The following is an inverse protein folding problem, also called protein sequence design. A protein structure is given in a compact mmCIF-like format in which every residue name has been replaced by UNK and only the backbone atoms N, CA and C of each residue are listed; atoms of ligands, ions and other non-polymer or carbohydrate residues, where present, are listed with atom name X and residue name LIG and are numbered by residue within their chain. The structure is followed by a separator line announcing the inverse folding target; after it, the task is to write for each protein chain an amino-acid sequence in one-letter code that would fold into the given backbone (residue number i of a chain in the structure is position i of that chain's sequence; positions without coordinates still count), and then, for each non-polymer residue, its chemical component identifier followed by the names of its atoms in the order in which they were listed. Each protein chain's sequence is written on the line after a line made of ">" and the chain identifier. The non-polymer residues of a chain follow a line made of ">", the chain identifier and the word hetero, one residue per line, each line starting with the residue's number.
data_IF_901116755389
#
_entry.id   IF_901116755389
#
_cell.length_a   1.000
_cell.length_b   1.000
_cell.length_c   1.000
_cell.angle_alpha   90.00
_cell.angle_beta   90.00
_cell.angle_gamma   90.00
#
_symmetry.space_group_name_H-M   'P 1'
#
loop_
_entity.id
_entity.type
_entity.pdbx_description
1 polymer ?
#
# COMPACT_ATOMS: atom_id res chain seq x y z
N UNK A 1 14.93 20.06 14.55
CA UNK A 1 14.98 19.01 13.47
C UNK A 1 14.23 19.20 12.08
N UNK A 2 14.17 20.72 11.64
CA UNK A 2 12.80 21.06 11.11
C UNK A 2 13.58 20.97 9.70
N UNK A 3 14.63 20.98 9.66
CA UNK A 3 14.81 21.79 7.78
C UNK A 3 15.29 20.53 6.86
N UNK A 4 15.01 19.40 6.66
CA UNK A 4 14.93 18.80 5.60
C UNK A 4 14.14 18.47 4.27
N UNK A 5 12.66 18.81 5.08
CA UNK A 5 11.72 18.06 4.37
C UNK A 5 11.81 17.18 3.84
N UNK A 6 11.03 16.49 2.68
CA UNK A 6 10.84 15.12 2.08
C UNK A 6 11.67 15.30 1.13
N UNK A 7 12.21 16.12 0.81
CA UNK A 7 13.40 16.12 -0.37
C UNK A 7 14.71 15.71 -0.42
N UNK A 8 15.30 15.21 0.68
CA UNK A 8 16.80 14.59 0.66
C UNK A 8 16.61 13.30 1.08
N UNK A 9 15.62 13.01 1.39
CA UNK A 9 15.11 11.20 1.92
C UNK A 9 14.62 10.63 -0.11
N UNK A 10 14.32 11.35 -0.75
CA UNK A 10 13.48 10.78 -2.07
C UNK A 10 14.47 11.08 -2.89
N UNK A 11 15.35 12.16 -2.78
CA UNK A 11 17.00 12.42 -4.01
C UNK A 11 17.66 11.27 -3.22
N UNK A 12 18.01 10.43 -2.35
CA UNK A 12 18.93 9.18 -1.63
C UNK A 12 18.57 8.14 -2.36
N UNK A 13 16.90 8.13 -2.26
CA UNK A 13 16.33 6.77 -2.79
C UNK A 13 16.62 6.70 -4.46
N UNK A 14 16.45 8.14 -4.79
CA UNK A 14 15.85 8.21 -6.52
C UNK A 14 17.55 7.50 -7.37
N UNK A 15 18.52 8.26 -6.14
CA UNK A 15 19.50 8.01 -6.42
C UNK A 15 20.35 6.28 -6.34
N UNK A 16 19.84 5.51 -5.63
CA UNK A 16 19.63 3.85 -5.82
C UNK A 16 19.49 3.21 -6.65
N UNK A 17 18.92 4.30 -8.03
CA UNK A 17 17.69 3.79 -9.42
C UNK A 17 18.88 3.79 -10.51
N UNK A 18 18.88 2.81 -11.00
CA UNK A 18 20.15 2.56 -12.32
C UNK A 18 20.18 3.46 -13.41
N UNK A 19 18.72 4.12 -13.66
CA UNK A 19 18.58 4.77 -15.21
C UNK A 19 18.02 5.76 -14.88
N UNK A 20 18.66 6.69 -15.69
CA UNK A 20 18.64 8.12 -15.36
C UNK A 20 17.13 8.63 -16.05
N UNK A 21 17.10 8.24 -16.90
CA UNK A 21 15.63 7.98 -17.54
C UNK A 21 14.11 7.87 -16.76
N UNK A 22 14.61 6.92 -15.57
CA UNK A 22 13.29 6.49 -14.53
C UNK A 22 14.02 7.68 -13.61
N UNK A 23 14.79 8.15 -13.20
CA UNK A 23 14.91 8.73 -12.01
C UNK A 23 14.33 10.14 -12.43
N UNK A 24 14.53 10.63 -13.73
CA UNK A 24 13.91 12.10 -13.83
C UNK A 24 12.57 12.16 -14.15
N UNK A 25 12.03 11.19 -14.26
CA UNK A 25 10.19 10.65 -14.43
C UNK A 25 9.84 10.43 -13.16
N UNK A 26 10.89 9.94 -11.85
CA UNK A 26 10.11 9.83 -10.84
C UNK A 26 10.64 11.13 -9.65
N UNK A 27 11.24 11.87 -9.78
CA UNK A 27 11.01 13.46 -9.70
C UNK A 27 10.36 14.32 -9.98
N UNK A 28 9.82 14.01 -11.29
CA UNK A 28 8.94 14.79 -11.90
C UNK A 28 7.61 14.35 -11.00
N UNK A 29 7.08 13.36 -10.98
CA UNK A 29 6.47 12.59 -10.16
C UNK A 29 6.16 12.76 -8.51
N UNK A 30 7.54 13.38 -8.36
CA UNK A 30 7.11 13.78 -6.57
C UNK A 30 7.09 15.09 -6.13
N UNK A 31 7.47 15.72 -6.87
CA UNK A 31 7.28 17.31 -7.20
C UNK A 31 5.62 17.85 -7.44
N UNK A 32 5.29 16.76 -8.47
CA UNK A 32 3.72 16.88 -9.04
C UNK A 32 2.95 16.67 -7.72
N UNK A 33 2.97 15.50 -7.18
CA UNK A 33 2.23 14.75 -6.24
C UNK A 33 2.60 14.93 -4.79
N UNK A 34 3.62 15.13 -4.27
CA UNK A 34 4.00 14.72 -3.04
C UNK A 34 3.90 16.27 -2.00
N UNK A 35 4.31 17.29 -2.21
CA UNK A 35 4.06 18.31 -1.64
C UNK A 35 2.14 18.62 -1.05
N UNK A 36 1.46 18.64 -2.22
CA UNK A 36 0.29 18.50 -2.45
C UNK A 36 -0.87 17.19 -1.69
N UNK A 37 -0.42 16.32 -1.47
CA UNK A 37 -0.37 15.14 -0.35
C UNK A 37 0.05 15.42 0.86
N UNK A 38 1.16 15.96 0.97
CA UNK A 38 1.44 16.38 2.74
C UNK A 38 0.70 17.00 3.31
N UNK A 39 0.45 18.26 2.50
CA UNK A 39 0.02 19.47 2.69
C UNK A 39 -1.76 18.81 3.45
N UNK A 40 -2.27 18.19 2.41
CA UNK A 40 -3.60 17.48 3.01
C UNK A 40 -3.99 16.75 4.36
N UNK A 41 -2.68 15.93 3.48
CA UNK A 41 -2.44 15.13 5.26
C UNK A 41 -1.92 15.56 6.38
N UNK A 42 -1.65 16.78 6.43
CA UNK A 42 -1.65 17.44 7.91
C UNK A 42 -2.90 17.75 8.12
N UNK A 43 -3.92 18.56 7.18
CA UNK A 43 -4.87 19.40 7.67
C UNK A 43 -6.24 18.77 7.27
N UNK A 44 -6.24 17.94 6.56
CA UNK A 44 -7.92 17.25 5.67
C UNK A 44 -8.19 15.86 6.58
N UNK A 45 -6.98 15.54 7.03
CA UNK A 45 -7.29 13.64 7.29
C UNK A 45 -7.06 13.74 8.65
N UNK A 46 -7.92 12.57 9.22
CA UNK A 46 -7.51 11.98 10.38
C UNK A 46 -7.10 10.20 10.12
N UNK A 47 -5.87 9.92 10.77
CA UNK A 47 -5.54 8.75 10.87
C UNK A 47 -5.44 7.83 12.12
N UNK A 48 -5.61 6.28 11.70
CA UNK A 48 -5.95 5.72 13.00
C UNK A 48 -5.51 5.69 14.24
N UNK A 49 -3.43 5.63 13.32
CA UNK A 49 -2.74 5.95 14.78
C UNK A 49 -2.05 7.51 14.22
N UNK A 50 -1.08 8.05 14.79
CA UNK A 50 -0.12 9.39 14.68
C UNK A 50 1.43 9.17 14.44
N UNK A 51 0.53 8.96 12.38
CA UNK A 51 2.26 8.76 11.55
C UNK A 51 3.12 9.99 11.68
N UNK A 52 3.98 10.13 11.78
CA UNK A 52 5.47 11.32 11.41
C UNK A 52 5.22 11.07 9.68
N UNK A 53 5.38 12.60 9.01
CA UNK A 53 5.14 12.56 7.65
C UNK A 53 6.25 11.65 6.74
N UNK A 54 7.58 11.49 7.44
CA UNK A 54 9.00 11.06 6.63
C UNK A 54 8.17 9.56 6.41
N UNK A 55 7.38 8.64 7.75
CA UNK A 55 7.34 7.43 7.28
C UNK A 55 5.99 7.11 6.10
N UNK A 56 5.31 8.32 6.02
CA UNK A 56 4.66 7.81 4.66
C UNK A 56 5.47 8.30 3.01
N UNK A 57 6.41 8.87 3.31
CA UNK A 57 7.20 9.53 2.68
C UNK A 57 8.22 7.66 2.36
N UNK A 58 8.81 6.78 3.42
CA UNK A 58 9.32 6.02 3.28
C UNK A 58 8.46 5.10 2.64
N UNK A 59 7.13 4.77 2.92
CA UNK A 59 6.55 4.16 2.51
C UNK A 59 5.92 4.16 1.16
N UNK A 60 6.27 5.91 0.70
CA UNK A 60 5.96 5.82 -0.81
C UNK A 60 6.93 4.93 -1.40
N UNK A 61 8.16 5.57 -0.79
CA UNK A 61 9.44 4.78 -1.69
C UNK A 61 9.85 3.37 -2.04
N UNK A 62 9.44 2.57 -0.47
CA UNK A 62 8.90 1.18 -0.42
C UNK A 62 7.78 0.62 -1.33
N UNK A 63 6.99 1.20 -1.33
CA UNK A 63 5.90 0.95 -2.23
C UNK A 63 6.43 1.14 -3.65
N UNK A 64 7.38 1.62 -4.15
CA UNK A 64 7.86 1.86 -5.19
C UNK A 64 8.86 0.88 -5.23
N UNK A 65 9.78 0.44 -4.98
CA UNK A 65 10.82 -0.20 -5.52
C UNK A 65 9.82 -1.87 -5.43
N UNK A 66 9.01 -2.07 -4.58
CA UNK A 66 8.29 -3.39 -4.77
C UNK A 66 7.18 -3.52 -6.48
N UNK A 67 7.09 -2.10 -6.75
CA UNK A 67 6.25 -1.99 -7.68
C UNK A 67 6.82 -1.93 -9.08
N UNK A 68 7.81 -1.37 -9.21
CA UNK A 68 8.71 -0.60 -9.97
C UNK A 68 9.71 -1.83 -10.26
N UNK A 69 9.38 -2.92 -10.84
CA UNK A 69 10.03 -4.02 -11.07
C UNK A 69 9.95 -4.43 -12.40
N UNK A 70 11.25 -5.27 -13.13
CA UNK A 70 11.16 -5.66 -14.56
C UNK A 70 9.84 -6.32 -14.72
N UNK A 71 8.98 -7.01 -14.28
CA UNK A 71 7.79 -7.73 -14.57
C UNK A 71 6.78 -6.66 -14.88
N UNK A 72 6.58 -5.79 -14.07
CA UNK A 72 5.40 -4.43 -14.47
C UNK A 72 6.39 -3.37 -14.97
N UNK A 73 7.09 -3.17 -15.33
CA UNK A 73 7.84 -1.59 -15.74
C UNK A 73 9.08 -2.70 -16.75
N UNK A 74 8.65 -2.14 -18.16
CA UNK A 74 10.16 -2.91 -18.98
C UNK A 74 10.58 -1.52 -19.52
N UNK A 75 11.65 -2.17 -20.15
CA UNK A 75 12.67 -0.87 -20.69
C UNK A 75 11.81 -0.16 -21.56
N UNK A 76 11.07 -0.80 -22.62
CA UNK A 76 10.33 0.11 -23.76
C UNK A 76 8.56 0.24 -23.02
N UNK A 77 8.03 0.67 -21.72
CA UNK A 77 7.30 0.67 -21.47
C UNK A 77 6.58 2.15 -21.60
N UNK A 78 5.18 2.61 -21.66
CA UNK A 78 4.93 4.23 -21.62
C UNK A 78 5.16 4.75 -20.55
N UNK A 79 5.61 5.86 -20.45
CA UNK A 79 5.93 7.07 -19.29
C UNK A 79 4.91 6.99 -18.36
N UNK A 80 3.19 6.97 -18.89
CA UNK A 80 2.26 6.97 -17.62
C UNK A 80 1.93 5.75 -16.93
N UNK A 81 2.59 4.37 -17.25
CA UNK A 81 2.70 3.34 -16.21
C UNK A 81 3.55 2.89 -15.05
N UNK A 82 4.92 4.27 -15.27
CA UNK A 82 5.11 5.08 -14.29
C UNK A 82 3.82 6.01 -13.47
N UNK A 83 3.52 6.61 -13.77
CA UNK A 83 3.05 7.40 -13.63
C UNK A 83 1.31 6.51 -12.48
N UNK A 84 0.68 5.49 -12.83
CA UNK A 84 0.02 4.74 -12.62
C UNK A 84 0.62 4.06 -11.37
N UNK A 85 1.81 3.88 -11.05
CA UNK A 85 2.32 2.79 -10.24
C UNK A 85 2.47 3.93 -9.07
N UNK A 86 2.75 4.89 -9.31
CA UNK A 86 3.39 6.43 -8.60
C UNK A 86 2.09 7.01 -7.47
N UNK A 87 0.97 6.91 -8.60
CA UNK A 87 -0.22 7.48 -7.67
C UNK A 87 -0.78 6.27 -7.13
N UNK A 88 -0.77 4.88 -7.25
CA UNK A 88 -0.98 3.74 -7.05
C UNK A 88 -0.15 3.78 -5.35
N UNK A 89 0.63 3.63 -5.40
CA UNK A 89 1.46 3.57 -4.07
C UNK A 89 1.52 5.12 -3.34
N UNK A 90 0.89 6.27 -3.89
CA UNK A 90 0.93 7.19 -2.89
C UNK A 90 -0.28 7.25 -2.45
N UNK A 91 -1.20 6.68 -3.11
CA UNK A 91 -2.63 6.91 -2.37
C UNK A 91 -2.28 5.31 -1.08
N UNK A 92 -1.62 4.85 -1.51
CA UNK A 92 -1.68 3.63 -0.22
C UNK A 92 -0.48 3.70 0.55
N UNK A 93 0.10 4.87 0.41
CA UNK A 93 1.24 5.25 1.29
C UNK A 93 0.90 6.28 1.95
N UNK A 94 0.02 7.22 1.99
CA UNK A 94 -0.93 8.37 2.80
C UNK A 94 -2.40 8.26 2.82
N UNK A 95 -2.57 7.14 2.29
CA UNK A 95 -4.14 7.11 2.38
C UNK A 95 -4.70 5.58 3.10
N UNK A 96 -3.53 5.20 3.35
CA UNK A 96 -3.56 3.49 4.39
C UNK A 96 -4.26 3.49 5.64
N UNK A 97 -3.97 4.44 6.23
CA UNK A 97 -4.10 4.70 7.63
C UNK A 97 -5.53 5.92 7.89
N UNK A 98 -6.21 5.79 7.21
CA UNK A 98 -7.47 6.61 7.71
C UNK A 98 -8.23 5.91 7.83
N UNK A 99 -9.20 5.86 8.32
CA UNK A 99 -10.64 4.88 9.14
C UNK A 99 -11.24 6.02 9.07
N UNK A 100 -12.73 4.91 9.30
CA UNK A 100 -14.00 5.44 9.92
C UNK A 100 -13.75 5.57 11.22
N UNK A 101 -14.08 6.80 11.54
CA UNK A 101 -14.75 7.41 12.81
C UNK A 101 -16.31 7.25 13.22
N UNK A 102 -16.59 7.75 14.28
CA UNK A 102 -18.22 7.83 14.43
C UNK A 102 -19.06 8.40 13.25
N UNK A 103 -18.40 9.81 12.73
CA UNK A 103 -19.45 10.47 12.02
C UNK A 103 -18.67 10.48 10.78
N UNK A 104 -17.80 10.05 10.34
CA UNK A 104 -16.93 10.39 8.94
C UNK A 104 -16.22 9.18 8.69
N UNK A 105 -16.78 8.89 7.28
CA UNK A 105 -15.59 7.88 6.75
C UNK A 105 -13.81 8.89 6.11
N UNK A 106 -13.10 8.35 6.51
CA UNK A 106 -11.57 8.95 5.96
C UNK A 106 -11.24 8.84 4.68
N UNK A 107 -11.58 7.60 4.60
CA UNK A 107 -11.38 6.88 3.10
C UNK A 107 -12.53 7.53 2.17
N UNK A 108 -13.84 7.50 2.43
CA UNK A 108 -14.48 8.43 1.38
C UNK A 108 -13.81 9.88 1.41
N UNK A 109 -13.46 10.44 2.27
CA UNK A 109 -13.31 12.07 2.11
C UNK A 109 -11.96 11.97 1.39
N UNK A 110 -11.09 11.14 1.55
CA UNK A 110 -9.72 10.71 1.39
C UNK A 110 -9.79 10.51 -0.31
N UNK A 111 -10.88 9.69 -1.00
CA UNK A 111 -11.04 9.37 -2.31
C UNK A 111 -11.29 10.60 -3.17
N UNK A 112 -12.49 11.21 -2.55
CA UNK A 112 -13.68 12.52 -3.00
C UNK A 112 -12.25 13.70 -3.43
N UNK A 113 -11.41 13.79 -2.09
CA UNK A 113 -10.34 14.92 -2.49
C UNK A 113 -9.77 14.21 -3.73
N UNK A 114 -8.82 13.44 -3.26
CA UNK A 114 -7.75 12.79 -4.32
C UNK A 114 -8.47 12.66 -5.81
N UNK A 115 -9.71 12.30 -6.11
CA UNK A 115 -10.32 12.47 -7.34
C UNK A 115 -10.53 14.14 -7.95
N UNK A 116 -10.94 14.61 -7.14
CA UNK A 116 -11.23 16.24 -7.75
C UNK A 116 -9.58 17.24 -7.97
N UNK A 117 -8.69 16.44 -7.12
CA UNK A 117 -7.22 17.23 -7.08
C UNK A 117 -6.24 16.59 -8.62
N UNK A 118 -6.47 15.36 -8.73
CA UNK A 118 -5.39 14.79 -9.44
C UNK A 118 -6.55 13.83 -10.64
N UNK A 119 -6.71 14.43 -11.91
CA UNK A 119 -6.87 14.34 -13.12
C UNK A 119 -6.19 13.07 -14.14
N UNK A 120 -5.01 12.84 -14.18
CA UNK A 120 -4.33 12.64 -14.65
C UNK A 120 -4.48 11.05 -14.89
N UNK A 121 -4.72 10.22 -13.23
CA UNK A 121 -4.92 8.56 -13.45
C UNK A 121 -6.39 8.98 -13.21
N UNK A 122 -7.00 7.83 -14.22
CA UNK A 122 -8.77 7.67 -13.34
C UNK A 122 -8.92 6.47 -12.79
N UNK A 123 -9.56 6.78 -11.77
CA UNK A 123 -9.94 5.38 -11.17
C UNK A 123 -11.65 5.47 -11.49
N UNK A 124 -12.13 3.90 -11.47
CA UNK A 124 -13.44 3.68 -11.39
C UNK A 124 -14.59 4.66 -11.04
N UNK A 125 -15.48 4.63 -11.35
CA UNK A 125 -16.40 5.97 -10.78
C UNK A 125 -17.24 5.33 -9.26
N UNK A 126 -16.98 4.58 -9.28
CA UNK A 126 -17.73 3.62 -7.64
C UNK A 126 -16.37 2.83 -6.98
N UNK A 127 -17.33 3.31 -5.39
CA UNK A 127 -16.09 2.77 -4.35
C UNK A 127 -15.43 4.01 -4.30
N UNK A 128 -14.20 3.38 -3.28
CA UNK A 128 -13.24 4.21 -2.84
C UNK A 128 -11.74 3.84 -3.97
N UNK A 129 -10.76 4.85 -3.93
CA UNK A 129 -9.66 4.27 -4.55
C UNK A 129 -9.08 2.99 -3.93
N UNK A 130 -9.28 2.84 -2.78
CA UNK A 130 -8.51 1.75 -2.01
C UNK A 130 -9.51 0.85 -2.37
N UNK A 131 -10.34 0.02 -2.81
CA UNK A 131 -11.06 -1.01 -3.56
C UNK A 131 -10.72 -1.38 -4.76
N UNK A 132 -9.31 -0.35 -5.57
CA UNK A 132 -8.63 -1.07 -6.80
C UNK A 132 -7.01 -1.93 -6.63
N UNK A 133 -6.93 -2.68 -7.69
CA UNK A 133 -5.71 -2.66 -7.47
C UNK A 133 -5.06 -2.68 -9.23
N UNK A 134 -3.38 -2.46 -9.57
CA UNK A 134 -3.42 -2.48 -10.83
C UNK A 134 -3.48 -3.87 -11.57
N UNK A 135 -4.33 -3.84 -12.55
CA UNK A 135 -3.96 -4.94 -13.22
C UNK A 135 -2.74 -5.65 -13.68
N UNK A 136 -2.01 -6.44 -13.79
CA UNK A 136 -0.35 -7.11 -14.55
C UNK A 136 -0.14 -6.60 -15.47
N UNK A 137 -0.88 -7.18 -16.58
CA UNK A 137 -1.21 -6.78 -17.58
C UNK A 137 -2.01 -5.11 -18.45
N UNK A 138 -2.58 -5.17 -18.44
CA UNK A 138 -3.28 -3.80 -18.69
C UNK A 138 -3.06 -2.71 -17.97
N UNK A 139 -2.93 -2.74 -16.70
CA UNK A 139 -2.14 -1.47 -16.04
C UNK A 139 -3.65 -1.03 -15.66
N UNK A 140 -4.49 -1.46 -15.95
CA UNK A 140 -6.09 -0.71 -15.66
C UNK A 140 -6.41 -0.60 -13.99
N UNK A 141 -7.01 -0.22 -13.18
CA UNK A 141 -7.59 -0.39 -12.00
C UNK A 141 -8.66 -1.36 -11.66
N UNK A 142 -8.53 -2.43 -11.52
CA UNK A 142 -9.82 -3.53 -11.61
C UNK A 142 -9.92 -3.61 -9.46
N UNK A 143 -11.40 -4.14 -9.20
CA UNK A 143 -11.69 -3.87 -7.81
C UNK A 143 -10.74 -5.58 -7.69
N UNK A 144 -10.53 -5.31 -5.94
CA UNK A 144 -10.15 -6.72 -5.56
C UNK A 144 -11.34 -7.71 -5.48
N UNK A 145 -12.77 -7.27 -5.77
CA UNK A 145 -13.11 -8.70 -5.70
C UNK A 145 -12.93 -9.66 -6.94
N UNK A 146 -11.97 -8.93 -8.25
CA UNK A 146 -11.80 -9.82 -9.36
C UNK A 146 -10.87 -10.63 -8.95
N UNK A 147 -9.88 -10.26 -8.01
CA UNK A 147 -8.49 -11.29 -7.45
C UNK A 147 -9.37 -12.28 -6.53
N UNK A 148 -10.58 -12.72 -6.01
CA UNK A 148 -11.33 -13.35 -5.23
C UNK A 148 -11.17 -14.86 -6.05
N UNK A 149 -10.93 -15.75 -4.92
CA UNK A 149 -10.99 -17.00 -5.69
C UNK A 149 -12.59 -17.48 -5.03
N UNK A 150 -12.95 -18.67 -5.82
CA UNK A 150 -14.08 -19.66 -5.35
C UNK A 150 -13.83 -19.62 -3.54
N UNK A 151 -14.41 -19.48 -2.75
CA UNK A 151 -14.74 -20.24 -1.48
C UNK A 151 -14.83 -21.23 -1.77
N UNK A 152 -13.86 -23.16 -1.48
CA UNK A 152 -14.82 -24.17 -1.29
C UNK A 152 -14.60 -23.98 -0.06
N UNK A 153 -15.71 -24.63 0.97
CA UNK A 153 -15.68 -24.97 2.13
C UNK A 153 -14.76 -26.68 2.52
N UNK A 154 -13.90 -26.35 3.18
CA UNK A 154 -13.15 -28.18 3.42
C UNK A 154 -13.99 -28.75 4.76
N UNK A 155 -14.94 -29.19 4.53
CA UNK A 155 -15.50 -29.99 5.72
C UNK A 155 -14.48 -30.44 6.76
N UNK A 156 -13.20 -30.82 6.30
CA UNK A 156 -12.55 -31.17 7.44
C UNK A 156 -11.69 -30.56 8.06
N UNK A 157 -11.40 -28.96 7.53
CA UNK A 157 -10.97 -28.16 8.80
C UNK A 157 -11.92 -27.43 9.58
N UNK A 158 -11.92 -27.24 11.02
CA UNK A 158 -12.30 -26.52 11.58
C UNK A 158 -12.67 -25.23 10.87
N UNK A 159 -14.24 -24.25 11.60
CA UNK A 159 -14.70 -23.46 10.63
C UNK A 159 -13.78 -22.21 11.07
N UNK A 160 -13.55 -22.28 12.25
CA UNK A 160 -12.88 -21.40 12.91
C UNK A 160 -11.09 -21.10 12.13
N UNK A 161 -10.56 -21.88 11.77
CA UNK A 161 -9.51 -22.09 11.21
C UNK A 161 -9.81 -21.74 9.37
N UNK A 162 -10.74 -21.77 9.08
CA UNK A 162 -11.01 -21.17 7.52
C UNK A 162 -11.00 -19.79 7.27
N UNK A 163 -10.05 -19.29 6.52
CA UNK A 163 -10.21 -17.74 5.96
C UNK A 163 -10.99 -17.36 4.96
N UNK A 164 -12.15 -17.27 5.25
CA UNK A 164 -12.90 -16.95 3.74
C UNK A 164 -12.31 -15.58 3.51
N UNK A 165 -11.37 -15.36 2.28
CA UNK A 165 -11.20 -14.54 1.35
C UNK A 165 -12.43 -13.17 0.88
N UNK A 166 -12.19 -12.61 1.36
CA UNK A 166 -12.58 -11.04 1.58
C UNK A 166 -11.94 -10.31 0.41
N UNK A 167 -12.47 -9.03 -0.16
CA UNK A 167 -11.74 -8.05 -0.80
C UNK A 167 -10.98 -7.54 -0.10
N UNK A 168 -11.23 -7.48 1.13
CA UNK A 168 -10.39 -7.04 2.47
C UNK A 168 -9.16 -7.67 2.76
N UNK A 169 -8.93 -9.20 2.96
CA UNK A 169 -8.01 -9.70 3.59
C UNK A 169 -7.57 -9.95 1.97
N UNK A 170 -8.16 -10.20 1.13
CA UNK A 170 -7.05 -10.38 -0.40
C UNK A 170 -6.06 -8.93 -0.49
N UNK A 171 -6.71 -7.80 -0.54
CA UNK A 171 -6.19 -6.32 -0.11
C UNK A 171 -5.09 -6.26 0.52
N UNK A 172 -5.25 -6.81 2.00
CA UNK A 172 -3.87 -7.13 2.68
C UNK A 172 -2.98 -8.54 2.68
N UNK A 173 -3.23 -9.53 2.10
CA UNK A 173 -2.41 -10.46 1.31
C UNK A 173 -1.45 -9.61 0.36
N UNK A 174 -2.35 -9.10 -0.51
CA UNK A 174 -1.21 -8.37 -2.19
C UNK A 174 -0.10 -7.23 -0.89
N UNK A 175 -0.28 -6.88 -0.21
CA UNK A 175 0.97 -6.07 0.41
C UNK A 175 2.11 -6.93 0.97
N UNK A 176 1.40 -8.13 2.09
CA UNK A 176 2.36 -9.00 2.67
C UNK A 176 2.78 -9.69 1.44
N UNK A 177 2.15 -10.29 0.50
CA UNK A 177 3.46 -10.75 -0.87
C UNK A 177 4.16 -9.63 -1.28
N UNK A 178 3.93 -8.62 -1.08
CA UNK A 178 4.58 -7.00 -1.88
C UNK A 178 5.76 -6.97 -1.06
N UNK A 179 5.80 -7.25 0.44
CA UNK A 179 6.93 -6.69 1.16
C UNK A 179 7.68 -7.66 2.04
N UNK A 180 7.01 -8.58 2.65
CA UNK A 180 7.79 -9.69 3.28
C UNK A 180 8.80 -10.05 2.39
N UNK A 181 8.84 -10.55 1.01
CA UNK A 181 10.20 -11.31 0.54
C UNK A 181 11.17 -10.41 0.36
N UNK A 182 10.86 -9.08 0.10
CA UNK A 182 11.72 -7.90 -0.31
C UNK A 182 12.34 -7.39 1.73
N UNK A 183 11.57 -8.30 2.31
CA UNK A 183 11.93 -7.67 4.20
C UNK A 183 11.80 -6.45 4.43
N UNK A 184 10.77 -6.13 4.30
CA UNK A 184 10.06 -4.75 4.14
C UNK A 184 9.38 -4.95 5.50
N UNK A 185 9.22 -4.28 6.74
CA UNK A 185 8.16 -4.45 7.74
C UNK A 185 7.03 -3.86 7.35
N UNK A 186 6.01 -4.63 7.96
CA UNK A 186 4.65 -4.29 8.18
C UNK A 186 3.75 -4.16 9.35
N UNK A 187 3.10 -3.19 9.11
CA UNK A 187 2.35 -3.00 10.47
C UNK A 187 0.88 -2.80 10.17
N UNK A 188 -0.07 -3.88 10.78
CA UNK A 188 -1.58 -4.18 10.70
C UNK A 188 -2.25 -3.41 11.76
N UNK A 189 -3.44 -2.78 11.62
CA UNK A 189 -3.82 -1.95 12.93
C UNK A 189 -5.68 -1.93 12.32
N UNK A 190 -6.37 -2.03 13.38
CA UNK A 190 -7.56 -2.17 13.60
C UNK A 190 -8.19 -2.91 14.72
N UNK A 191 -9.55 -2.97 15.09
CA UNK A 191 -10.11 -3.61 16.05
C UNK A 191 -9.98 -4.85 16.50
N UNK A 192 -9.95 -5.04 18.13
CA UNK A 192 -9.75 -6.28 18.50
C UNK A 192 -10.41 -7.27 17.19
N UNK A 193 -10.81 -8.67 17.42
CA UNK A 193 -11.08 -10.04 16.68
C UNK A 193 -11.04 -9.37 15.24
N UNK A 194 -10.42 -8.86 14.40
CA UNK A 194 -10.51 -8.19 13.47
C UNK A 194 -10.06 -9.42 12.59
N UNK A 195 -9.53 -10.34 12.69
CA UNK A 195 -8.31 -11.44 11.80
C UNK A 195 -7.07 -11.17 12.01
N UNK A 196 -6.44 -10.20 11.97
CA UNK A 196 -5.30 -9.75 11.66
C UNK A 196 -3.90 -10.58 12.13
N UNK A 197 -3.85 -11.29 13.56
CA UNK A 197 -3.10 -12.37 13.60
C UNK A 197 -3.52 -13.91 12.74
N UNK A 198 -4.58 -14.01 12.74
CA UNK A 198 -4.92 -15.14 12.01
C UNK A 198 -4.52 -15.19 10.31
N UNK A 199 -4.22 -14.01 10.05
CA UNK A 199 -3.99 -13.47 8.70
C UNK A 199 -2.14 -13.69 8.30
N UNK A 200 -1.80 -12.86 9.41
CA UNK A 200 -0.52 -12.80 9.29
C UNK A 200 0.33 -14.66 9.50
N UNK A 201 -0.11 -15.04 10.46
CA UNK A 201 -0.14 -16.38 11.04
C UNK A 201 0.00 -17.54 9.40
N UNK A 202 -1.54 -17.13 8.93
CA UNK A 202 -1.21 -17.76 7.32
C UNK A 202 -0.22 -17.56 5.98
N UNK A 203 -0.35 -16.38 6.50
CA UNK A 203 1.10 -15.75 5.42
C UNK A 203 2.83 -16.14 5.68
N UNK A 204 2.90 -16.32 6.91
CA UNK A 204 4.12 -16.63 7.73
C UNK A 204 3.82 -18.04 7.66
N UNK A 205 3.17 -19.01 7.69
CA UNK A 205 3.34 -20.17 7.80
C UNK A 205 3.73 -20.87 6.17
N UNK A 206 2.82 -20.26 5.46
CA UNK A 206 3.01 -19.92 3.98
C UNK A 206 4.49 -19.57 3.51
N UNK A 207 5.57 -19.21 4.44
CA UNK A 207 7.15 -19.06 4.23
C UNK A 207 8.15 -20.22 4.08
N UNK A 208 8.67 -20.30 3.23
CA UNK A 208 9.88 -21.42 3.11
C UNK A 208 10.77 -21.24 4.23
N UNK A 209 10.97 -22.24 4.99
CA UNK A 209 11.39 -22.41 6.03
C UNK A 209 13.26 -22.42 6.17
N UNK A 210 13.88 -22.87 4.90
CA UNK A 210 15.12 -22.83 4.40
C UNK A 210 15.37 -20.98 4.76
N UNK A 211 14.66 -20.18 4.12
CA UNK A 211 15.05 -18.71 4.36
C UNK A 211 14.52 -18.04 5.24
N UNK A 212 13.06 -18.23 5.88
CA UNK A 212 12.80 -17.63 7.31
C UNK A 212 12.79 -18.64 8.35
N UNK A 213 12.90 -17.68 9.23
CA UNK A 213 12.89 -18.45 10.63
C UNK A 213 11.34 -16.95 11.47
N UNK A 214 10.89 -17.68 12.17
CA UNK A 214 9.52 -16.99 12.73
C UNK A 214 9.63 -17.08 14.22
N UNK A 215 9.51 -15.62 14.71
CA UNK A 215 9.50 -15.28 16.82
C UNK A 215 8.37 -14.33 16.85
N UNK A 216 7.50 -15.01 17.06
CA UNK A 216 6.43 -14.34 17.66
C UNK A 216 7.33 -13.48 19.31
N UNK A 217 7.05 -12.29 19.48
CA UNK A 217 7.50 -11.46 20.57
C UNK A 217 6.50 -10.60 20.86
N UNK A 218 5.37 -10.96 21.82
CA UNK A 218 4.32 -10.08 22.05
C UNK A 218 4.77 -8.86 22.45
N UNK A 219 4.50 -7.89 22.04
CA UNK A 219 4.49 -6.73 22.79
C UNK A 219 3.07 -6.39 23.44
N UNK A 220 3.76 -5.98 24.86
CA UNK A 220 2.72 -5.32 25.97
C UNK A 220 3.30 -4.20 26.81
N UNK A 221 2.13 -3.79 27.55
CA UNK A 221 2.58 -2.54 28.18
C UNK A 221 4.11 -2.80 29.46
N UNK A 222 4.31 -3.66 29.55
CA UNK A 222 4.89 -4.24 30.73
C UNK A 222 6.07 -4.42 30.04
N UNK A 223 6.36 -4.97 28.57
CA UNK A 223 7.81 -5.45 28.12
C UNK A 223 8.40 -4.18 27.09
#
# INVERSE_FOLDING_TARGET
>A
PQDLGWNPYVLSWTDTRESESEKNILMGLFDKYVPTVLEANRTRFKKITPIPEICHIQMLCSLLECLLVPPNITKECPKDWYEIYFVFACIWAFGSATFQDQLVDWRTEFTKWWTNEFKAVKFPATGHVFNYYIHPETKNFMPWTDMLEPFELDPEVPLQSQIVNTAETTRVRYFMNLFVPRKKPIMLIGNAGSGKTILINDKLSSLPTETFVITSVPFNFYT
#
